data_IF_388642983113
#
_entry.id   IF_388642983113
#
_cell.length_a   1.000
_cell.length_b   1.000
_cell.length_c   1.000
_cell.angle_alpha   90.00
_cell.angle_beta   90.00
_cell.angle_gamma   90.00
#
_symmetry.space_group_name_H-M   'P 1'
#
loop_
_entity.id
_entity.type
_entity.pdbx_description
1 polymer ?
#
# COMPACT_ATOMS: atom_id res chain seq x y z
N UNK A 1 -24.77 -1.53 2.62
CA UNK A 1 -24.05 -1.06 2.91
C UNK A 1 -22.93 -1.75 3.63
N UNK A 2 -22.52 -2.81 2.38
CA UNK A 2 -21.67 -3.99 3.25
C UNK A 2 -20.78 -3.58 4.22
N UNK A 3 -20.27 -4.02 5.33
CA UNK A 3 -19.22 -3.71 6.16
C UNK A 3 -17.66 -3.56 6.09
N UNK A 4 -17.50 -1.88 6.36
CA UNK A 4 -16.40 -1.87 5.71
C UNK A 4 -15.11 -2.49 6.78
N UNK A 5 -14.56 -3.59 5.82
CA UNK A 5 -13.45 -4.00 6.16
C UNK A 5 -12.06 -3.56 6.33
N UNK A 6 -11.38 -3.34 7.30
CA UNK A 6 -10.28 -2.28 7.66
C UNK A 6 -8.63 -3.37 6.98
N UNK A 7 -8.24 -3.31 5.98
CA UNK A 7 -7.08 -3.87 5.78
C UNK A 7 -6.19 -3.23 6.48
N UNK A 8 -4.81 -4.32 6.69
CA UNK A 8 -3.25 -3.31 7.39
C UNK A 8 -2.48 -4.05 6.28
N UNK A 9 -2.05 -3.44 5.87
CA UNK A 9 -1.21 -3.72 4.31
C UNK A 9 0.09 -3.12 4.94
N UNK A 10 1.04 -3.68 4.72
CA UNK A 10 2.37 -3.26 4.74
C UNK A 10 3.52 -3.48 3.45
N UNK A 11 3.97 -3.08 3.77
CA UNK A 11 4.98 -2.84 2.14
C UNK A 11 6.33 -3.67 2.78
N UNK A 12 6.08 -5.02 2.18
CA UNK A 12 7.80 -5.80 2.58
C UNK A 12 9.21 -6.00 1.22
N UNK A 13 8.32 -5.55 0.35
CA UNK A 13 9.52 -5.56 -0.68
C UNK A 13 9.67 -4.26 -1.15
N UNK A 14 10.88 -3.49 -1.70
CA UNK A 14 11.40 -2.31 -2.27
C UNK A 14 10.52 -2.39 -3.91
N UNK A 15 10.14 -1.42 -4.08
CA UNK A 15 9.74 -1.05 -5.34
C UNK A 15 11.41 -0.95 -6.73
N UNK A 16 12.00 -0.83 -6.33
CA UNK A 16 13.41 -1.03 -7.04
C UNK A 16 12.91 -1.81 -8.11
N UNK A 17 13.54 -2.06 -9.68
CA UNK A 17 13.32 -3.02 -10.31
C UNK A 17 12.02 -3.07 -10.81
N UNK A 18 11.23 -2.46 -10.01
CA UNK A 18 9.63 -2.51 -10.24
C UNK A 18 9.26 -1.65 -11.57
N UNK A 19 7.75 -1.88 -11.95
CA UNK A 19 7.26 -0.89 -13.03
C UNK A 19 7.06 0.30 -12.46
N UNK A 20 7.06 1.35 -12.74
CA UNK A 20 6.90 2.72 -12.26
C UNK A 20 5.78 2.88 -11.54
N UNK A 21 4.50 2.45 -12.07
CA UNK A 21 3.43 2.45 -11.93
C UNK A 21 3.31 2.22 -10.55
N UNK A 22 4.09 0.78 -9.78
CA UNK A 22 4.06 0.63 -8.21
C UNK A 22 4.57 1.49 -7.71
N UNK A 23 5.86 2.01 -8.15
CA UNK A 23 6.00 3.01 -6.97
C UNK A 23 4.88 4.04 -7.11
N UNK A 24 4.29 4.45 -8.24
CA UNK A 24 3.43 5.52 -7.65
C UNK A 24 2.42 5.43 -7.03
N UNK A 25 1.86 4.06 -6.92
CA UNK A 25 0.38 3.53 -6.32
C UNK A 25 1.34 3.15 -4.88
N UNK A 26 2.41 3.29 -4.83
CA UNK A 26 2.84 2.85 -3.31
C UNK A 26 2.97 4.47 -2.17
N UNK A 27 3.67 5.70 -3.14
CA UNK A 27 3.20 6.38 -2.95
C UNK A 27 2.16 7.30 -2.13
N UNK A 28 0.85 7.05 -3.59
CA UNK A 28 -0.63 7.14 -3.16
C UNK A 28 -1.05 6.62 -2.09
N UNK A 29 -0.78 5.48 -1.63
CA UNK A 29 -1.01 4.67 -0.58
C UNK A 29 -0.52 5.20 0.47
N UNK A 30 0.82 5.69 0.59
CA UNK A 30 1.60 6.45 1.91
C UNK A 30 2.41 5.44 2.34
N UNK A 31 2.39 4.16 1.32
CA UNK A 31 3.68 2.95 1.59
C UNK A 31 4.86 3.57 1.12
N UNK A 32 4.89 5.03 0.35
CA UNK A 32 6.69 4.73 -0.13
C UNK A 32 8.28 4.66 0.66
N UNK A 33 7.85 3.84 1.85
CA UNK A 33 8.99 3.54 2.76
C UNK A 33 9.22 2.34 2.91
N UNK A 34 9.90 1.15 3.15
CA UNK A 34 10.18 0.10 3.55
C UNK A 34 9.47 -0.28 4.98
N UNK A 35 8.73 -1.40 4.81
CA UNK A 35 8.08 -1.81 6.11
C UNK A 35 6.99 -1.12 6.86
N UNK A 36 6.94 0.32 6.22
CA UNK A 36 5.42 1.01 6.50
C UNK A 36 4.25 0.24 6.30
N UNK A 37 3.52 0.36 7.42
CA UNK A 37 2.21 -0.36 7.64
C UNK A 37 1.45 0.93 7.51
N UNK A 38 0.04 0.80 6.94
CA UNK A 38 -0.80 1.34 6.68
C UNK A 38 -2.00 0.53 6.63
N UNK A 39 -3.33 1.45 7.60
CA UNK A 39 -4.69 0.63 7.92
C UNK A 39 -5.73 1.18 6.39
N UNK A 40 -6.40 0.49 5.59
CA UNK A 40 -6.82 0.88 4.16
C UNK A 40 -8.10 0.28 4.49
N UNK A 41 -9.34 1.25 4.11
CA UNK A 41 -10.64 0.44 3.53
C UNK A 41 -10.66 -0.52 2.57
N UNK A 42 -11.25 -1.51 2.71
CA UNK A 42 -11.47 -2.62 2.09
C UNK A 42 -13.01 -1.54 0.71
N UNK A 43 -12.04 -1.30 -0.22
CA UNK A 43 -13.20 -0.62 -1.27
C UNK A 43 -12.76 -1.06 -2.53
#
# INVERSE_FOLDING_TARGET
>A
MAEKKTLKVKQVKSPARRPAVQLATLKGLGLGKMHRVRELEDT
#
